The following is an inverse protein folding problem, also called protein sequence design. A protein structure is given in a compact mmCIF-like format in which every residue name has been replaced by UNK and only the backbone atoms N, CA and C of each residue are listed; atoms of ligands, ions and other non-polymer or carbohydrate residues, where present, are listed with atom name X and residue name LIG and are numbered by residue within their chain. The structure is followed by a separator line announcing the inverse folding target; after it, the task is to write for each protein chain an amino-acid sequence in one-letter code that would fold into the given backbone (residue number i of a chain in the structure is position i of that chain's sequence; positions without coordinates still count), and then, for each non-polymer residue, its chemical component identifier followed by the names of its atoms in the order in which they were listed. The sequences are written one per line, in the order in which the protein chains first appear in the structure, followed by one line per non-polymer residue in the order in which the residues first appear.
data_IF_870956467505
#
_entry.id   IF_870956467505
#
_cell.length_a   1.000
_cell.length_b   1.000
_cell.length_c   1.000
_cell.angle_alpha   90.00
_cell.angle_beta   90.00
_cell.angle_gamma   90.00
#
_symmetry.space_group_name_H-M   'P 1'
#
loop_
_entity.id
_entity.type
_entity.pdbx_description
1 polymer ?
#
# COMPACT_ATOMS: atom_id res chain seq x y z
N UNK A 1 -7.74 -3.51 19.28
CA UNK A 1 -7.66 -4.64 18.70
C UNK A 1 -7.37 -4.46 17.21
N UNK A 2 -6.50 -4.69 16.24
CA UNK A 2 -6.34 -4.06 14.97
C UNK A 2 -7.48 -4.84 14.18
N UNK A 3 -8.68 -4.05 13.99
CA UNK A 3 -9.33 -4.49 13.27
C UNK A 3 -9.10 -4.98 11.82
N UNK A 4 -8.77 -6.14 12.28
CA UNK A 4 -8.15 -6.37 10.65
C UNK A 4 -9.16 -6.90 9.26
N UNK A 5 -9.09 -6.95 8.61
CA UNK A 5 -10.34 -7.72 7.47
C UNK A 5 -9.43 -8.69 6.40
N UNK A 6 -9.77 -9.82 6.53
CA UNK A 6 -9.01 -11.00 5.61
C UNK A 6 -9.77 -11.18 4.49
N UNK A 7 -8.98 -10.96 3.48
CA UNK A 7 -9.35 -11.16 2.02
C UNK A 7 -9.47 -12.05 1.01
N UNK A 8 -10.26 -13.10 1.12
CA UNK A 8 -9.95 -14.61 -0.20
C UNK A 8 -10.01 -13.55 -1.41
N UNK A 9 -8.60 -13.72 -2.22
CA UNK A 9 -8.30 -13.45 -3.41
C UNK A 9 -8.65 -14.04 -4.45
N UNK A 10 -9.09 -15.45 -4.23
CA UNK A 10 -9.69 -16.72 -5.07
C UNK A 10 -11.26 -16.61 -5.13
N UNK A 11 -12.34 -15.79 -4.18
CA UNK A 11 -13.31 -15.47 -3.97
C UNK A 11 -13.93 -13.67 -4.09
N UNK A 12 -14.73 -14.65 -5.61
CA UNK A 12 -15.26 -13.40 -5.67
C UNK A 12 -16.56 -12.67 -4.91
N UNK A 13 -16.78 -13.68 -4.40
CA UNK A 13 -17.82 -12.90 -3.25
C UNK A 13 -17.43 -12.37 -2.05
N UNK A 14 -15.76 -13.05 -1.72
CA UNK A 14 -15.39 -12.71 -1.00
C UNK A 14 -14.82 -11.16 -0.43
N UNK A 15 -14.44 -10.63 -2.04
CA UNK A 15 -14.09 -9.33 -2.34
C UNK A 15 -15.46 -8.40 -1.92
N UNK A 16 -16.60 -8.68 -2.45
CA UNK A 16 -17.72 -8.09 -2.00
C UNK A 16 -18.21 -7.77 -0.73
N UNK A 17 -17.85 -8.79 0.07
CA UNK A 17 -17.85 -8.73 1.54
C UNK A 17 -16.81 -7.99 2.18
N UNK A 18 -15.60 -7.89 1.81
CA UNK A 18 -14.65 -7.12 2.18
C UNK A 18 -14.73 -5.56 2.09
N UNK A 19 -16.26 -5.28 0.59
CA UNK A 19 -15.85 -3.81 0.55
C UNK A 19 -17.14 -2.92 1.34
N UNK A 20 -17.74 -4.29 1.80
CA UNK A 20 -19.41 -3.90 3.10
C UNK A 20 -18.45 -3.71 4.15
N UNK A 21 -17.59 -4.57 4.93
CA UNK A 21 -16.69 -4.48 5.87
C UNK A 21 -16.08 -3.59 6.36
N UNK A 22 -15.30 -2.87 5.01
CA UNK A 22 -13.99 -1.51 4.38
C UNK A 22 -15.00 -0.30 4.79
N UNK A 23 -16.37 -0.81 4.35
CA UNK A 23 -17.43 0.77 4.54
C UNK A 23 -17.81 0.96 5.98
N UNK A 24 -18.48 -0.49 6.46
CA UNK A 24 -18.76 -0.08 7.96
C UNK A 24 -17.73 0.61 8.60
N UNK A 25 -16.55 0.00 8.62
CA UNK A 25 -15.46 0.55 9.28
C UNK A 25 -15.02 1.96 9.54
N UNK A 26 -14.65 2.32 8.27
CA UNK A 26 -14.68 3.64 7.62
C UNK A 26 -15.90 4.87 8.24
N UNK A 27 -17.10 4.40 8.06
CA UNK A 27 -18.17 5.01 8.62
C UNK A 27 -18.70 4.95 10.26
N UNK A 28 -17.65 3.90 11.05
CA UNK A 28 -17.62 4.08 12.19
C UNK A 28 -16.46 5.16 12.40
N UNK A 29 -15.77 5.43 11.61
CA UNK A 29 -14.35 6.47 12.15
C UNK A 29 -13.41 5.58 12.02
N UNK A 30 -12.82 4.59 11.59
CA UNK A 30 -11.59 3.99 11.79
C UNK A 30 -11.29 4.32 10.07
N UNK A 31 -9.50 4.36 10.86
CA UNK A 31 -8.18 4.56 9.57
C UNK A 31 -8.33 2.66 9.05
N UNK A 32 -8.24 2.88 7.65
CA UNK A 32 -7.86 1.89 7.09
C UNK A 32 -6.27 1.88 6.15
N UNK A 33 -5.45 1.00 6.42
CA UNK A 33 -4.16 1.03 5.84
C UNK A 33 -4.82 -0.14 4.51
N UNK A 34 -4.05 0.15 3.26
CA UNK A 34 -4.25 -0.64 2.27
C UNK A 34 -3.10 -0.59 1.24
N UNK A 35 -2.53 -1.67 1.40
CA UNK A 35 -1.27 -1.54 -0.04
C UNK A 35 -2.03 -1.96 -1.50
N UNK A 36 -1.95 -1.24 -2.04
CA UNK A 36 -3.12 -1.08 -3.61
C UNK A 36 -2.35 -2.16 -4.81
N UNK A 37 -0.63 -2.40 -5.08
CA UNK A 37 -0.12 -3.18 -5.43
C UNK A 37 -1.06 -4.75 -5.47
N UNK A 38 -1.11 -4.72 -3.88
CA UNK A 38 -1.49 -5.97 -3.59
C UNK A 38 -0.50 -7.24 -3.05
N UNK A 39 0.95 -6.73 -3.36
CA UNK A 39 2.03 -7.78 -3.68
C UNK A 39 3.57 -6.99 -2.91
N UNK A 40 4.18 -7.35 -2.61
CA UNK A 40 5.54 -6.68 -2.62
C UNK A 40 6.41 -6.32 -4.15
N UNK A 41 7.10 -5.59 -4.41
CA UNK A 41 8.32 -5.21 -5.84
C UNK A 41 9.21 -4.42 -5.46
N UNK A 42 10.55 -4.94 -5.87
CA UNK A 42 11.58 -4.47 -6.07
C UNK A 42 11.85 -3.03 -6.75
N UNK A 43 11.71 -1.79 -5.76
CA UNK A 43 11.79 -0.42 -5.99
C UNK A 43 12.78 -0.26 -7.30
N UNK A 44 12.81 1.16 -7.49
CA UNK A 44 11.69 2.39 -6.68
C UNK A 44 10.55 2.34 -7.69
N UNK A 45 10.42 1.96 -8.70
CA UNK A 45 9.21 2.16 -9.07
C UNK A 45 7.84 1.52 -8.42
N UNK A 46 6.72 1.29 -8.91
CA UNK A 46 5.72 0.92 -8.26
C UNK A 46 4.35 0.27 -9.52
N UNK A 47 3.96 -0.73 -8.82
CA UNK A 47 3.48 -1.83 -9.86
C UNK A 47 2.20 -1.13 -9.99
N UNK A 48 1.40 -1.38 -10.69
CA UNK A 48 -0.11 -0.75 -11.16
C UNK A 48 -1.08 -1.27 -9.65
N UNK A 49 -1.87 0.04 -9.08
CA UNK A 49 -2.87 0.33 -8.47
C UNK A 49 -4.01 -0.58 -8.40
N UNK A 50 -4.42 -1.55 -7.85
CA UNK A 50 -5.71 -2.14 -8.29
C UNK A 50 -7.18 -0.91 -7.90
N UNK A 51 -8.00 -0.78 -8.53
CA UNK A 51 -8.51 -0.18 -8.63
C UNK A 51 -10.25 -0.25 -7.42
N UNK A 52 -10.01 -1.78 -7.39
CA UNK A 52 -11.04 -1.89 -6.25
C UNK A 52 -11.24 -1.00 -5.07
N UNK A 53 -10.47 -0.24 -4.24
CA UNK A 53 -10.81 0.41 -3.19
C UNK A 53 -10.84 1.96 -3.44
N UNK A 54 -10.04 2.47 -4.52
CA UNK A 54 -10.71 3.83 -5.38
C UNK A 54 -11.95 4.26 -5.46
N UNK A 55 -12.71 2.95 -5.98
CA UNK A 55 -14.38 2.80 -6.31
C UNK A 55 -14.77 3.25 -5.25
N UNK A 56 -14.75 2.56 -4.08
CA UNK A 56 -15.55 2.68 -2.64
C UNK A 56 -15.09 4.01 -2.58
N UNK A 57 -13.74 4.46 -2.67
CA UNK A 57 -13.20 5.82 -1.53
C UNK A 57 -14.15 7.08 -2.54
N UNK A 58 -14.56 6.93 -3.97
CA UNK A 58 -15.22 7.77 -4.78
C UNK A 58 -16.77 7.83 -4.55
N UNK A 59 -17.32 6.14 -4.75
CA UNK A 59 -18.44 6.32 -4.81
C UNK A 59 -18.74 6.54 -2.92
N UNK A 60 -18.20 6.61 -1.94
CA UNK A 60 -18.61 7.23 -0.26
C UNK A 60 -18.05 8.30 0.21
N UNK A 61 -16.81 8.89 -1.18
CA UNK A 61 -16.51 9.97 -0.24
C UNK A 61 -15.53 10.29 0.48
N UNK A 62 -15.29 8.99 0.77
CA UNK A 62 -13.70 8.52 1.78
C UNK A 62 -12.63 9.51 1.47
N UNK A 63 -11.86 10.24 2.37
CA UNK A 63 -10.52 10.75 1.87
C UNK A 63 -9.51 9.79 1.88
N UNK A 64 -8.09 9.75 1.20
CA UNK A 64 -7.00 8.92 0.73
C UNK A 64 -5.93 9.91 1.24
N UNK A 65 -4.79 8.81 2.19
CA UNK A 65 -3.82 9.87 2.44
C UNK A 65 -2.77 8.75 1.98
N UNK A 66 -2.15 9.12 0.67
CA UNK A 66 -1.13 8.46 0.25
C UNK A 66 0.13 8.08 1.11
N UNK A 67 1.01 7.40 1.12
CA UNK A 67 2.19 7.15 1.96
C UNK A 67 2.89 6.57 1.32
N UNK A 68 4.11 6.83 0.89
CA UNK A 68 5.36 6.48 0.38
C UNK A 68 6.88 6.04 0.99
N UNK A 69 7.05 4.40 0.88
CA UNK A 69 7.81 4.02 1.84
C UNK A 69 8.77 3.16 0.82
N UNK A 70 9.83 3.62 1.59
CA UNK A 70 11.19 2.95 0.83
C UNK A 70 12.25 2.56 2.11
N UNK A 71 12.90 1.35 2.25
CA UNK A 71 13.79 0.38 2.47
C UNK A 71 15.10 0.54 1.36
N UNK A 72 16.16 0.82 2.50
CA UNK A 72 17.77 1.46 2.03
C UNK A 72 18.56 0.08 1.45
N UNK A 73 18.19 -1.23 1.85
CA UNK A 73 18.29 -2.08 1.29
C UNK A 73 16.84 -3.03 1.17
N UNK A 74 17.26 -2.60 -0.50
CA UNK A 74 16.02 -3.00 -1.38
C UNK A 74 15.88 -4.57 -1.49
N UNK A 75 17.27 -5.10 -0.66
CA UNK A 75 16.83 -6.56 -0.72
C UNK A 75 15.98 -7.48 0.61
N UNK A 76 15.62 -5.98 1.40
CA UNK A 76 14.19 -6.63 2.06
C UNK A 76 13.19 -6.78 1.57
N UNK A 77 12.85 -6.63 0.24
CA UNK A 77 11.30 -6.96 -0.65
C UNK A 77 11.22 -8.18 -0.79
N UNK A 78 10.28 -8.90 -0.37
CA UNK A 78 10.45 -10.50 -0.20
C UNK A 78 9.09 -11.01 -1.53
N UNK A 79 10.28 -10.71 -2.96
CA UNK A 79 9.14 -11.03 -4.29
C UNK A 79 9.29 -12.09 -4.78
N UNK A 80 10.41 -13.06 -4.46
CA UNK A 80 10.63 -14.29 -5.66
C UNK A 80 10.35 -15.55 -4.54
N UNK A 81 9.43 -15.69 -4.54
CA UNK A 81 9.00 -16.70 -3.36
C UNK A 81 9.91 -18.13 -2.87
N UNK A 82 11.09 -17.27 -2.52
CA UNK A 82 11.76 -17.79 -1.58
C UNK A 82 11.68 -17.77 -0.04
N UNK A 83 11.92 -18.89 0.20
CA UNK A 83 11.52 -19.89 1.33
C UNK A 83 11.57 -18.97 2.74
N UNK A 84 10.73 -18.81 3.25
CA UNK A 84 10.79 -17.78 3.94
C UNK A 84 12.17 -17.82 5.48
N UNK A 85 12.24 -18.94 5.63
CA UNK A 85 13.52 -19.25 6.72
C UNK A 85 14.82 -18.65 6.06
N UNK A 86 15.37 -19.10 4.81
CA UNK A 86 16.84 -18.56 4.25
C UNK A 86 16.36 -16.60 4.07
N UNK A 87 15.57 -16.14 3.37
CA UNK A 87 15.34 -14.72 3.86
C UNK A 87 15.09 -14.02 5.34
N UNK A 88 14.57 -14.57 6.27
CA UNK A 88 14.47 -14.34 7.46
C UNK A 88 15.96 -14.21 7.85
N UNK A 89 16.34 -15.10 7.54
CA UNK A 89 18.12 -15.11 8.64
C UNK A 89 19.04 -14.04 7.70
N UNK A 90 18.96 -13.95 6.61
CA UNK A 90 19.69 -13.01 5.62
C UNK A 90 19.21 -11.43 6.33
N UNK A 91 18.25 -10.94 6.90
CA UNK A 91 17.78 -9.69 7.04
C UNK A 91 17.13 -9.80 8.84
N UNK A 92 17.46 -10.75 9.20
CA UNK A 92 17.70 -10.61 11.23
C UNK A 92 19.49 -10.51 11.49
N UNK A 93 20.15 -10.26 10.27
CA UNK A 93 21.27 -10.24 11.20
C UNK A 93 21.94 -8.77 11.56
N UNK A 94 21.21 -7.98 10.29
CA UNK A 94 21.74 -5.73 10.98
C UNK A 94 20.49 -6.06 12.00
N UNK A 95 21.59 -4.98 12.54
CA UNK A 95 20.65 -4.46 14.06
C UNK A 95 19.68 -3.46 14.11
N UNK A 96 19.85 -2.56 12.32
CA UNK A 96 19.20 -1.64 12.64
C UNK A 96 18.12 -1.72 10.82
N UNK A 97 17.71 -1.32 10.36
CA UNK A 97 16.61 -1.34 8.84
C UNK A 97 16.39 0.41 8.83
N UNK A 98 17.19 0.60 8.29
CA UNK A 98 17.30 2.09 7.28
C UNK A 98 15.60 1.88 6.66
N UNK A 99 14.79 3.28 6.97
CA UNK A 99 13.60 3.24 6.14
C UNK A 99 13.18 4.51 6.20
N UNK A 100 13.07 5.00 4.80
CA UNK A 100 12.37 6.41 4.78
C UNK A 100 10.68 6.48 4.43
N UNK A 101 10.24 7.49 5.04
CA UNK A 101 8.45 7.55 4.80
C UNK A 101 7.84 8.42 4.96
N UNK A 102 7.50 8.83 3.64
CA UNK A 102 6.47 9.78 3.31
C UNK A 102 4.89 10.17 3.37
N UNK A 103 4.64 11.02 4.59
CA UNK A 103 2.42 10.99 4.26
C UNK A 103 2.53 11.82 2.85
N UNK A 104 1.53 11.92 2.37
CA UNK A 104 1.14 13.08 1.32
C UNK A 104 -0.01 13.67 2.02
N UNK A 105 -0.86 14.41 0.83
CA UNK A 105 -1.69 15.85 0.96
C UNK A 105 -3.06 14.48 0.79
N UNK A 106 -4.24 14.56 1.59
CA UNK A 106 -5.53 14.56 1.62
C UNK A 106 -6.05 14.87 0.47
N UNK A 107 -6.62 13.66 -0.27
CA UNK A 107 -6.26 13.16 -1.72
C UNK A 107 -8.33 12.62 -1.83
N UNK A 108 -9.09 13.44 -2.49
CA UNK A 108 -10.53 13.11 -2.43
C UNK A 108 -11.27 13.99 -3.50
N UNK A 109 -11.69 12.49 -3.78
CA UNK A 109 -12.64 12.76 -5.71
C UNK A 109 -14.05 11.75 -6.21
N UNK A 110 -14.89 12.08 -6.91
CA UNK A 110 -15.52 11.29 -7.58
C UNK A 110 -15.27 10.06 -8.71
N UNK A 111 -14.47 10.12 -9.25
CA UNK A 111 -13.49 9.92 -10.46
C UNK A 111 -12.66 8.62 -10.03
N UNK A 112 -13.21 7.51 -9.63
CA UNK A 112 -12.14 6.50 -9.35
C UNK A 112 -10.76 6.28 -9.99
N UNK A 113 -10.78 6.35 -10.97
CA UNK A 113 -10.12 6.20 -12.03
C UNK A 113 -8.81 7.32 -11.93
N UNK A 114 -9.39 8.49 -11.98
CA UNK A 114 -8.64 9.52 -12.12
C UNK A 114 -8.24 9.90 -10.51
N UNK A 115 -8.53 9.82 -9.73
CA UNK A 115 -8.30 9.50 -8.07
C UNK A 115 -7.02 8.17 -7.70
N UNK A 116 -7.17 7.41 -8.64
CA UNK A 116 -6.26 6.51 -8.61
C UNK A 116 -5.22 6.42 -9.41
N UNK A 117 -4.92 7.12 -10.67
CA UNK A 117 -3.65 7.74 -10.90
C UNK A 117 -3.45 8.85 -10.09
N UNK A 118 -3.92 9.92 -9.91
CA UNK A 118 -3.24 10.87 -9.17
C UNK A 118 -2.53 10.30 -7.59
N UNK A 119 -3.39 9.57 -6.91
CA UNK A 119 -2.46 8.59 -5.85
C UNK A 119 -1.69 8.08 -5.73
N UNK A 120 -1.58 7.01 -7.63
CA UNK A 120 0.01 6.47 -7.67
C UNK A 120 1.08 7.27 -8.23
N UNK A 121 1.03 8.41 -9.11
CA UNK A 121 1.77 9.36 -9.61
C UNK A 121 2.33 10.01 -8.56
N UNK A 122 1.39 10.35 -7.58
CA UNK A 122 2.43 11.26 -5.94
C UNK A 122 3.13 10.34 -5.58
N UNK A 123 2.37 8.81 -5.06
CA UNK A 123 3.33 8.17 -4.47
C UNK A 123 5.04 7.64 -5.47
N UNK A 124 5.04 7.22 -6.63
CA UNK A 124 5.66 7.07 -7.42
C UNK A 124 6.74 8.17 -7.64
N UNK A 125 6.17 9.15 -7.97
CA UNK A 125 7.18 10.40 -7.33
C UNK A 125 7.85 10.57 -6.01
N UNK A 126 7.58 10.45 -4.82
CA UNK A 126 7.53 10.32 -3.77
C UNK A 126 8.77 9.16 -3.55
N UNK A 127 8.18 8.25 -4.08
CA UNK A 127 9.01 6.92 -3.77
C UNK A 127 10.50 7.19 -4.71
N UNK A 128 10.78 7.92 -5.93
CA UNK A 128 11.69 8.22 -6.30
C UNK A 128 12.50 9.31 -5.96
N UNK A 129 11.96 10.13 -5.11
CA UNK A 129 12.72 11.28 -4.23
C UNK A 129 13.00 10.68 -2.86
N UNK A 130 12.47 10.06 -2.15
CA UNK A 130 12.91 8.77 -1.01
C UNK A 130 14.11 8.20 -1.37
N UNK A 131 14.17 7.23 -2.06
CA UNK A 131 14.82 6.46 -3.18
C UNK A 131 16.56 7.35 -3.42
N UNK A 132 16.19 8.72 -3.81
CA UNK A 132 17.61 9.79 -4.55
C UNK A 132 18.67 10.22 -2.87
N UNK A 133 16.80 10.54 -1.62
CA UNK A 133 17.88 10.54 -0.30
C UNK A 133 18.65 9.48 0.15
N UNK A 134 17.72 8.64 0.11
CA UNK A 134 18.85 6.93 0.72
C UNK A 134 19.82 7.15 0.18
N UNK A 135 20.26 7.09 -1.12
CA UNK A 135 21.58 6.79 -1.83
C UNK A 135 22.04 7.89 -2.08
N UNK A 136 22.12 9.19 -1.47
CA UNK A 136 22.99 10.20 -0.64
C UNK A 136 23.96 9.55 -0.35
#
# INVERSE_FOLDING_TARGET
MLGTIWVDRQSKDSRRLTRATVRERLAEGMGLVIFPEGTCHYGPDLLEYRPGMFYTCAQEGFTIMPVALEYKDQGLAWVDRTMFVPHAFKHFGPKYVDVAVRFGPLMKGDDAEKLREEVRNWTAQACLELRAQLDA
#
